data_IF_043823752762
#
_entry.id   IF_043823752762
#
_cell.length_a   1.000
_cell.length_b   1.000
_cell.length_c   1.000
_cell.angle_alpha   90.00
_cell.angle_beta   90.00
_cell.angle_gamma   90.00
#
_symmetry.space_group_name_H-M   'P 1'
#
loop_
_entity.id
_entity.type
_entity.pdbx_description
1 polymer ?
#
# COMPACT_ATOMS: atom_id res chain seq x y z
N UNK A 1 -2.70 -18.59 -9.20
CA UNK A 1 -2.07 -17.84 -7.89
C UNK A 1 -3.59 -18.63 -6.79
N UNK A 2 -2.95 -19.20 -5.39
CA UNK A 2 -4.14 -20.05 -5.37
C UNK A 2 -5.13 -19.45 -4.69
N UNK A 3 -6.62 -19.63 -4.75
CA UNK A 3 -7.82 -19.27 -3.83
C UNK A 3 -7.79 -19.16 -3.03
N UNK A 4 -7.19 -19.98 -1.98
CA UNK A 4 -7.11 -20.09 -0.49
C UNK A 4 -6.44 -18.82 0.08
N UNK A 5 -5.51 -18.35 -0.64
CA UNK A 5 -4.19 -16.97 -0.42
C UNK A 5 -4.70 -16.06 -0.58
N UNK A 6 -5.51 -15.85 -1.52
CA UNK A 6 -6.31 -14.91 -1.55
C UNK A 6 -7.45 -14.58 -0.38
N UNK A 7 -8.09 -15.73 -0.12
CA UNK A 7 -9.36 -15.36 0.55
C UNK A 7 -8.57 -15.63 2.73
N UNK A 8 -7.33 -15.85 2.62
CA UNK A 8 -6.83 -16.23 3.98
C UNK A 8 -6.34 -14.19 3.80
N UNK A 9 -5.64 -13.97 2.82
CA UNK A 9 -5.44 -12.02 2.94
C UNK A 9 -6.92 -11.82 3.06
N UNK A 10 -7.75 -11.72 2.76
CA UNK A 10 -8.57 -10.97 2.75
C UNK A 10 -9.25 -10.76 4.45
N UNK A 11 -8.97 -11.95 4.88
CA UNK A 11 -10.00 -12.35 6.45
C UNK A 11 -8.63 -11.75 7.47
N UNK A 12 -7.29 -12.06 7.05
CA UNK A 12 -6.74 -11.85 8.11
C UNK A 12 -5.73 -10.81 7.94
N UNK A 13 -5.67 -10.19 6.74
CA UNK A 13 -4.41 -9.36 6.65
C UNK A 13 -4.90 -7.92 6.04
N UNK A 14 -5.85 -7.72 5.22
CA UNK A 14 -6.61 -6.72 4.64
C UNK A 14 -7.15 -5.46 5.60
N UNK A 15 -6.87 -5.39 7.09
CA UNK A 15 -7.65 -4.90 7.42
C UNK A 15 -9.21 -4.39 7.46
N UNK A 16 -9.75 -5.46 6.52
CA UNK A 16 -11.37 -5.28 6.04
C UNK A 16 -12.25 -5.93 7.42
N UNK A 17 -13.41 -5.11 7.86
CA UNK A 17 -13.93 -6.05 8.97
C UNK A 17 -14.83 -7.45 8.57
N UNK A 18 -14.54 -8.12 9.03
CA UNK A 18 -15.73 -9.58 8.49
C UNK A 18 -17.22 -8.96 8.29
N UNK A 19 -17.49 -7.98 9.02
CA UNK A 19 -18.91 -7.19 8.77
C UNK A 19 -18.93 -6.16 7.31
N UNK A 20 -18.02 -5.71 7.18
CA UNK A 20 -18.24 -5.07 5.59
C UNK A 20 -18.20 -6.16 4.82
N UNK A 21 -17.40 -6.95 4.64
CA UNK A 21 -17.14 -8.17 3.91
C UNK A 21 -18.53 -8.68 3.48
N UNK A 22 -19.37 -9.20 4.86
CA UNK A 22 -20.50 -10.06 4.82
C UNK A 22 -21.81 -9.16 4.44
N UNK A 23 -21.62 -7.96 4.69
CA UNK A 23 -22.83 -6.87 4.35
C UNK A 23 -22.89 -6.92 2.58
N UNK A 24 -21.56 -6.87 1.90
CA UNK A 24 -21.04 -6.60 0.61
C UNK A 24 -21.66 -7.97 -0.13
N UNK A 25 -20.90 -8.96 0.31
CA UNK A 25 -21.44 -10.74 -0.52
C UNK A 25 -22.30 -11.07 0.20
N UNK A 26 -23.47 -10.49 1.17
CA UNK A 26 -24.53 -11.48 1.67
C UNK A 26 -24.23 -12.79 2.59
N UNK A 27 -23.20 -12.29 3.54
CA UNK A 27 -22.91 -14.00 4.10
C UNK A 27 -22.74 -13.03 5.67
N UNK A 28 -23.40 -13.86 6.70
CA UNK A 28 -23.29 -13.54 7.95
C UNK A 28 -21.49 -12.97 8.85
N UNK A 29 -21.88 -12.62 9.56
CA UNK A 29 -20.18 -12.89 9.79
C UNK A 29 -19.45 -13.74 10.76
N UNK A 30 -20.63 -14.69 11.54
CA UNK A 30 -19.95 -15.65 12.13
C UNK A 30 -19.82 -16.40 11.32
N UNK A 31 -19.85 -16.81 9.37
CA UNK A 31 -19.64 -17.49 8.81
C UNK A 31 -17.91 -17.02 8.61
N UNK A 32 -17.88 -16.18 8.64
CA UNK A 32 -16.75 -15.41 7.82
C UNK A 32 -15.33 -15.19 9.11
N UNK A 33 -15.85 -14.98 10.37
CA UNK A 33 -15.13 -15.37 11.20
C UNK A 33 -14.46 -16.63 11.70
N UNK A 34 -15.32 -17.49 11.39
CA UNK A 34 -14.78 -19.21 11.56
C UNK A 34 -13.36 -19.06 10.46
N UNK A 35 -13.47 -18.33 9.47
CA UNK A 35 -12.37 -18.68 8.49
C UNK A 35 -11.68 -17.75 8.85
N UNK A 36 -11.23 -16.31 9.48
CA UNK A 36 -10.71 -15.63 10.21
C UNK A 36 -9.61 -16.04 10.94
N UNK A 37 -10.43 -16.64 12.02
CA UNK A 37 -10.12 -17.37 13.11
C UNK A 37 -9.24 -19.12 13.22
N UNK A 38 -9.56 -19.57 12.15
CA UNK A 38 -8.79 -20.50 11.77
C UNK A 38 -8.39 -20.90 10.21
N UNK A 39 -7.95 -20.04 9.95
CA UNK A 39 -7.58 -19.95 8.23
C UNK A 39 -7.04 -21.13 7.61
N UNK A 40 -6.99 -22.59 8.00
CA UNK A 40 -6.39 -23.71 7.24
C UNK A 40 -8.06 -24.54 6.66
N UNK A 41 -9.29 -24.17 7.50
CA UNK A 41 -10.46 -24.04 7.03
C UNK A 41 -10.98 -23.69 5.42
N UNK A 42 -10.04 -23.00 5.10
CA UNK A 42 -10.59 -22.18 3.77
C UNK A 42 -10.72 -22.78 3.17
N UNK A 43 -9.79 -24.42 2.50
CA UNK A 43 -9.46 -25.34 1.95
C UNK A 43 -10.47 -26.25 1.75
N UNK A 44 -11.71 -26.27 2.58
CA UNK A 44 -12.86 -27.06 3.13
C UNK A 44 -13.97 -25.82 2.85
N UNK A 45 -13.48 -24.70 2.69
CA UNK A 45 -14.91 -23.93 1.74
C UNK A 45 -15.65 -24.29 0.52
N UNK A 46 -16.97 -24.18 1.10
CA UNK A 46 -17.98 -24.26 -0.23
C UNK A 46 -17.59 -23.35 -1.30
N UNK A 47 -17.13 -23.69 -2.21
CA UNK A 47 -17.18 -23.28 -3.61
C UNK A 47 -17.62 -22.14 -3.92
N UNK A 48 -18.90 -21.98 -3.74
CA UNK A 48 -20.21 -20.83 -4.04
C UNK A 48 -19.77 -20.21 -3.26
N UNK A 49 -19.31 -20.69 -1.94
CA UNK A 49 -19.00 -19.02 -0.89
C UNK A 49 -17.28 -18.87 -1.34
N UNK A 50 -16.35 -19.35 -1.89
CA UNK A 50 -15.39 -19.35 -2.39
C UNK A 50 -15.16 -18.26 -3.30
N UNK A 51 -15.95 -18.55 -3.95
CA UNK A 51 -16.58 -17.85 -5.79
C UNK A 51 -17.03 -16.42 -5.09
N UNK A 52 -17.88 -15.88 -4.11
CA UNK A 52 -18.63 -14.57 -3.94
C UNK A 52 -16.90 -14.00 -3.11
N UNK A 53 -16.23 -14.42 -2.15
CA UNK A 53 -15.39 -13.91 -1.92
C UNK A 53 -13.94 -13.40 -2.85
N UNK A 54 -14.03 -14.01 -3.50
CA UNK A 54 -12.82 -13.93 -4.92
C UNK A 54 -13.46 -12.87 -5.92
N UNK A 55 -14.65 -12.86 -6.05
CA UNK A 55 -15.63 -12.27 -7.42
C UNK A 55 -15.50 -10.47 -6.26
N UNK A 56 -15.48 -10.51 -4.59
CA UNK A 56 -15.39 -9.22 -3.96
C UNK A 56 -14.08 -9.16 -3.97
N UNK A 57 -12.94 -9.82 -4.00
CA UNK A 57 -11.65 -9.64 -3.73
C UNK A 57 -11.48 -8.72 -5.55
N UNK A 58 -11.77 -9.43 -6.24
CA UNK A 58 -11.94 -8.65 -7.77
C UNK A 58 -12.52 -7.27 -8.03
N UNK A 59 -13.60 -7.08 -6.96
CA UNK A 59 -13.64 -5.33 -6.80
C UNK A 59 -12.82 -4.40 -5.79
N UNK A 60 -11.67 -5.26 -5.49
CA UNK A 60 -10.90 -4.34 -4.66
C UNK A 60 -10.07 -2.99 -5.36
N UNK A 61 -10.33 -1.90 -5.01
CA UNK A 61 -9.34 -0.87 -5.26
C UNK A 61 -8.34 -0.77 -4.33
N UNK A 62 -7.52 0.40 -5.05
CA UNK A 62 -6.11 0.51 -4.25
C UNK A 62 -6.80 1.12 -2.66
N UNK A 63 -7.94 1.77 -2.92
CA UNK A 63 -8.18 2.69 -1.85
C UNK A 63 -9.07 1.90 -0.95
N UNK A 64 -9.62 0.66 -1.45
CA UNK A 64 -10.35 -0.36 -0.37
C UNK A 64 -9.39 -0.54 0.50
N UNK A 65 -8.36 -0.95 0.10
CA UNK A 65 -6.61 -1.54 0.79
C UNK A 65 -6.32 -0.26 1.89
N UNK A 66 -6.22 0.63 1.37
CA UNK A 66 -5.57 1.91 2.12
C UNK A 66 -5.94 1.95 3.19
N UNK A 67 -7.06 1.61 3.43
CA UNK A 67 -8.50 2.54 4.35
C UNK A 67 -9.51 3.06 3.48
N UNK A 68 -10.60 2.62 4.01
CA UNK A 68 -12.02 3.21 3.26
C UNK A 68 -12.26 5.10 3.37
N UNK A 69 -11.43 5.98 4.22
CA UNK A 69 -12.03 7.18 4.24
C UNK A 69 -10.34 8.07 4.63
N UNK A 70 -11.03 8.91 3.14
CA UNK A 70 -9.80 9.47 3.35
C UNK A 70 -10.66 11.07 3.95
N UNK A 71 -9.76 11.46 4.85
CA UNK A 71 -10.75 12.87 5.53
C UNK A 71 -9.91 13.84 4.59
N UNK A 72 -10.80 14.99 4.17
CA UNK A 72 -10.07 16.11 3.68
C UNK A 72 -9.60 17.00 4.86
N UNK A 73 -8.72 17.96 4.80
CA UNK A 73 -7.89 18.35 5.76
C UNK A 73 -7.69 19.88 5.14
N UNK A 74 -7.52 20.71 5.40
CA UNK A 74 -6.60 21.91 5.51
C UNK A 74 -5.71 22.51 6.83
N UNK A 75 -4.46 23.03 6.06
CA UNK A 75 -3.34 23.55 6.78
C UNK A 75 -3.01 24.88 6.27
N UNK A 76 -1.96 25.49 7.06
CA UNK A 76 -1.49 26.68 6.81
C UNK A 76 0.23 25.98 6.60
N UNK A 77 0.65 26.35 5.67
CA UNK A 77 2.03 25.91 5.55
C UNK A 77 3.09 27.19 5.51
N UNK A 78 4.05 27.47 6.14
CA UNK A 78 5.30 28.72 6.19
C UNK A 78 6.50 28.34 5.59
N UNK A 79 7.21 29.41 5.53
CA UNK A 79 9.12 28.92 5.24
C UNK A 79 8.86 28.12 3.85
N UNK A 80 7.86 27.98 2.78
CA UNK A 80 8.01 26.87 1.79
C UNK A 80 7.46 27.65 0.54
N UNK A 81 7.81 27.37 -0.84
CA UNK A 81 7.38 27.62 -1.69
C UNK A 81 5.93 26.51 -2.17
N UNK A 82 5.58 26.85 -3.34
CA UNK A 82 4.31 26.20 -3.68
C UNK A 82 4.86 24.83 -3.96
N UNK A 83 6.26 25.14 -5.19
CA UNK A 83 6.87 23.59 -5.50
C UNK A 83 7.45 22.93 -4.48
N UNK A 84 7.63 23.13 -3.27
CA UNK A 84 8.20 22.51 -2.09
C UNK A 84 7.16 22.04 -1.68
N UNK A 85 6.13 22.56 -1.84
CA UNK A 85 4.80 22.23 -0.98
C UNK A 85 4.36 20.89 -1.77
N UNK A 86 4.23 20.61 -2.89
CA UNK A 86 3.99 20.34 -4.19
C UNK A 86 4.69 19.07 -4.32
N UNK A 87 5.81 19.05 -3.92
CA UNK A 87 6.55 17.87 -4.57
C UNK A 87 6.56 16.54 -2.93
N UNK A 88 6.86 17.56 -1.65
CA UNK A 88 6.73 17.45 -0.10
C UNK A 88 5.25 16.24 -0.41
N UNK A 89 4.19 16.93 -0.57
CA UNK A 89 2.67 16.21 -0.52
C UNK A 89 2.69 14.97 -1.38
N UNK A 90 3.45 15.15 -3.27
CA UNK A 90 3.64 13.70 -3.51
C UNK A 90 4.46 12.67 -3.42
N UNK A 91 5.74 13.15 -2.70
CA UNK A 91 6.44 12.27 -2.08
C UNK A 91 5.45 10.94 -1.23
N UNK A 92 4.19 11.12 -1.07
CA UNK A 92 3.57 10.38 -0.20
C UNK A 92 2.40 9.82 -0.31
N UNK A 93 2.32 9.19 -1.55
CA UNK A 93 0.47 9.10 -2.64
C UNK A 93 0.11 8.09 -1.82
N UNK A 94 0.48 7.43 -0.69
CA UNK A 94 -0.41 6.42 0.22
C UNK A 94 -0.76 6.89 1.28
N UNK A 95 -0.52 8.11 1.71
CA UNK A 95 -0.91 9.17 3.01
C UNK A 95 -1.62 10.33 2.52
N UNK A 96 -1.51 10.70 1.19
CA UNK A 96 -1.61 11.87 1.52
C UNK A 96 -2.17 12.42 -0.02
N UNK A 97 -3.17 12.67 -0.09
CA UNK A 97 -3.51 13.38 -1.73
C UNK A 97 -2.84 15.00 -2.00
N UNK A 98 -2.49 15.69 -2.31
CA UNK A 98 -2.90 16.93 -2.26
C UNK A 98 -4.25 17.60 -3.53
N UNK A 99 -4.77 18.40 -2.79
CA UNK A 99 -6.38 18.86 -3.87
C UNK A 99 -5.77 20.50 -4.46
N UNK A 100 -5.25 21.30 -3.40
CA UNK A 100 -5.01 22.58 -4.17
C UNK A 100 -4.52 23.69 -2.99
N UNK A 101 -3.60 24.34 -3.56
CA UNK A 101 -2.60 25.11 -2.50
C UNK A 101 -3.27 26.95 -3.17
N UNK A 102 -3.52 27.62 -2.32
CA UNK A 102 -3.91 28.77 -2.05
C UNK A 102 -2.89 29.98 -1.64
N UNK A 103 -2.47 30.88 -2.02
CA UNK A 103 -1.49 32.14 -1.49
C UNK A 103 -1.95 32.49 -0.69
N UNK A 104 -1.73 32.73 0.83
CA UNK A 104 -2.86 33.46 2.01
C UNK A 104 -1.34 34.38 2.84
N UNK A 105 -1.57 35.67 2.75
CA UNK A 105 -0.28 36.40 2.98
C UNK A 105 1.05 36.19 2.81
N UNK A 106 1.96 35.86 3.68
CA UNK A 106 3.18 35.23 3.35
C UNK A 106 3.65 33.32 3.51
N UNK A 107 2.18 32.92 3.82
CA UNK A 107 2.39 31.66 3.31
C UNK A 107 1.00 31.10 2.82
N UNK A 108 0.98 29.71 2.78
CA UNK A 108 -0.01 28.83 1.65
C UNK A 108 -1.26 28.15 2.59
N UNK A 109 -2.58 28.50 2.04
CA UNK A 109 -3.40 27.68 2.46
C UNK A 109 -3.24 26.29 1.83
N UNK A 110 -3.54 25.06 2.75
CA UNK A 110 -2.85 23.47 1.59
C UNK A 110 -4.05 22.60 2.09
N UNK A 111 -4.64 22.72 0.94
CA UNK A 111 -6.03 21.26 1.36
C UNK A 111 -5.42 20.51 0.66
N UNK A 112 -5.97 18.97 0.96
CA UNK A 112 -5.33 17.72 1.05
C UNK A 112 -6.09 16.77 2.05
N UNK A 113 -6.19 15.47 0.86
CA UNK A 113 -7.09 14.29 1.83
C UNK A 113 -6.00 13.66 2.05
N UNK A 114 -6.15 13.24 3.99
CA UNK A 114 -5.16 12.34 4.58
C UNK A 114 -6.41 11.07 5.04
N UNK A 115 -5.06 9.79 5.15
CA UNK A 115 -5.79 8.42 5.92
C UNK A 115 -6.14 8.56 6.88
N UNK A 116 -4.99 9.40 7.88
CA UNK A 116 -4.76 9.51 9.21
C UNK A 116 -6.09 10.14 9.88
N UNK A 117 -6.31 9.58 10.90
CA UNK A 117 -6.99 9.93 11.81
C UNK A 117 -7.00 11.11 12.60
N UNK A 118 -5.46 12.15 12.47
CA UNK A 118 -5.18 13.73 13.37
C UNK A 118 -6.04 14.43 12.47
N UNK A 119 -6.94 15.29 13.42
CA UNK A 119 -7.67 16.36 13.14
C UNK A 119 -5.79 17.33 13.15
N UNK A 120 -5.64 18.10 12.07
CA UNK A 120 -4.89 19.25 11.86
C UNK A 120 -5.88 20.29 12.73
N UNK A 121 -4.47 20.85 13.68
CA UNK A 121 -5.03 22.35 14.04
C UNK A 121 -4.23 23.08 13.23
N UNK A 122 -5.28 24.55 13.04
CA UNK A 122 -5.14 25.75 12.61
C UNK A 122 -4.14 26.55 12.56
N UNK A 123 -2.58 25.93 12.71
CA UNK A 123 -1.41 26.78 12.86
C UNK A 123 -0.38 26.70 11.80
N UNK A 124 0.45 27.54 11.52
CA UNK A 124 0.99 27.55 10.21
C UNK A 124 2.08 26.41 10.75
N UNK A 125 2.11 25.49 9.69
CA UNK A 125 3.46 24.40 9.84
C UNK A 125 4.73 24.62 8.69
N UNK A 126 5.75 24.35 9.33
CA UNK A 126 6.79 24.12 8.39
C UNK A 126 6.52 22.30 8.28
N UNK A 127 7.14 22.49 6.52
CA UNK A 127 7.05 21.10 5.73
C UNK A 127 7.45 19.64 6.89
N UNK A 128 8.71 20.25 7.52
CA UNK A 128 9.62 19.28 8.47
C UNK A 128 8.63 18.98 9.77
N UNK A 129 7.33 19.90 10.23
CA UNK A 129 6.49 19.48 11.30
C UNK A 129 5.37 18.29 10.70
N UNK A 130 5.46 17.68 9.44
CA UNK A 130 4.40 17.33 8.97
C UNK A 130 5.10 15.37 8.57
N UNK A 131 6.52 15.30 9.44
CA UNK A 131 7.54 14.24 9.26
C UNK A 131 6.52 13.10 9.13
N UNK A 132 5.75 13.02 10.06
CA UNK A 132 4.61 11.72 10.31
C UNK A 132 3.89 11.42 9.11
N UNK A 133 3.78 11.88 8.40
CA UNK A 133 3.26 11.43 6.90
C UNK A 133 4.12 10.46 6.19
N UNK A 134 5.56 10.55 6.64
CA UNK A 134 6.53 8.76 6.10
C UNK A 134 6.12 8.19 6.55
N UNK A 135 5.74 7.69 8.29
CA UNK A 135 5.30 6.78 8.59
C UNK A 135 3.97 6.40 8.07
N UNK A 136 2.84 6.98 8.06
CA UNK A 136 1.93 6.70 7.50
C UNK A 136 1.74 6.24 6.44
N UNK A 137 2.70 6.58 5.44
CA UNK A 137 2.52 6.34 3.83
C UNK A 137 3.74 4.81 4.03
N UNK A 138 4.01 4.71 4.52
CA UNK A 138 5.06 3.42 4.46
C UNK A 138 4.69 2.08 5.43
N UNK A 139 3.11 2.74 6.05
CA UNK A 139 2.60 1.05 6.56
C UNK A 139 1.48 0.78 5.62
N UNK A 140 0.85 2.02 4.66
CA UNK A 140 -0.12 2.03 3.33
C UNK A 140 0.18 1.58 2.57
N UNK A 141 1.65 2.03 2.22
CA UNK A 141 2.53 1.07 1.10
C UNK A 141 2.64 0.02 1.37
N UNK A 142 3.19 -0.52 2.39
CA UNK A 142 3.19 -2.05 2.89
C UNK A 142 2.04 -2.84 2.64
N UNK A 143 1.05 -2.37 3.15
CA UNK A 143 -0.20 -3.05 2.82
C UNK A 143 -0.64 -3.48 1.74
N UNK A 144 -0.76 -2.25 0.93
CA UNK A 144 -0.94 -2.38 -0.84
C UNK A 144 -0.15 -3.21 -1.04
N UNK A 145 1.04 -3.17 -1.11
CA UNK A 145 2.03 -4.83 -1.42
C UNK A 145 2.02 -5.85 -1.44
N UNK A 146 1.09 -6.44 0.36
CA UNK A 146 1.07 -7.20 0.28
C UNK A 146 -0.40 -7.46 -0.46
N UNK A 147 -1.45 -6.15 -0.30
CA UNK A 147 -2.59 -7.09 -1.62
C UNK A 147 -1.80 -7.30 -2.85
N UNK A 148 -1.19 -6.52 -3.50
CA UNK A 148 -0.63 -6.96 -4.89
C UNK A 148 0.19 -8.39 -4.86
N UNK A 149 0.68 -8.68 -4.14
CA UNK A 149 1.53 -10.04 -3.85
C UNK A 149 0.32 -11.19 -3.66
N UNK A 150 -0.71 -10.76 -3.11
CA UNK A 150 -1.57 -12.21 -2.83
C UNK A 150 -2.60 -11.86 -3.85
N UNK A 151 -3.32 -11.04 -4.36
CA UNK A 151 -4.39 -10.71 -5.36
C UNK A 151 -4.38 -10.82 -6.50
N UNK A 152 -2.98 -10.00 -6.81
CA UNK A 152 -2.69 -9.69 -8.17
C UNK A 152 -2.33 -10.66 -9.05
N UNK A 153 -2.34 -10.58 -10.60
CA UNK A 153 -1.74 -11.51 -11.27
C UNK A 153 -0.75 -11.14 -11.90
N UNK A 154 -0.07 -12.38 -11.60
CA UNK A 154 1.66 -11.79 -12.40
C UNK A 154 1.71 -11.82 -13.28
N UNK A 155 2.49 -10.77 -13.95
CA UNK A 155 2.90 -10.71 -15.69
C UNK A 155 4.30 -10.82 -15.11
N UNK A 156 4.89 -11.65 -15.84
CA UNK A 156 6.33 -11.88 -16.15
C UNK A 156 7.00 -11.71 -17.14
N UNK A 157 8.43 -11.02 -16.92
CA UNK A 157 9.40 -10.39 -17.65
C UNK A 157 10.57 -11.01 -17.70
N UNK A 158 10.62 -12.55 -17.43
CA UNK A 158 11.99 -13.03 -17.35
C UNK A 158 12.53 -13.03 -15.55
N UNK A 159 12.96 -14.68 -15.26
CA UNK A 159 13.65 -14.45 -13.73
C UNK A 159 12.50 -14.09 -13.10
N UNK A 160 12.87 -13.52 -11.90
CA UNK A 160 11.57 -13.24 -10.48
C UNK A 160 10.95 -11.75 -10.75
N UNK A 161 11.82 -11.19 -12.08
CA UNK A 161 10.41 -10.03 -12.48
C UNK A 161 9.49 -10.01 -12.57
N UNK A 162 8.64 -9.17 -12.45
CA UNK A 162 7.21 -9.23 -12.14
C UNK A 162 6.26 -7.76 -12.04
N UNK A 163 5.20 -7.64 -12.99
CA UNK A 163 4.15 -6.82 -12.33
C UNK A 163 3.04 -7.70 -12.00
N UNK A 164 2.32 -6.85 -11.29
CA UNK A 164 1.20 -7.13 -10.62
C UNK A 164 -0.11 -6.08 -11.40
N UNK A 165 -1.02 -7.11 -11.91
CA UNK A 165 -2.27 -6.53 -12.55
C UNK A 165 -3.42 -6.76 -11.22
N UNK A 166 -3.94 -5.50 -11.06
CA UNK A 166 -5.26 -5.66 -10.00
C UNK A 166 -6.32 -3.91 -11.02
N UNK A 167 -7.08 -4.78 -10.77
CA UNK A 167 -8.41 -3.60 -11.32
C UNK A 167 -8.08 -2.59 -13.00
N UNK A 168 -7.37 -3.63 -13.55
CA UNK A 168 -6.96 -3.32 -15.01
C UNK A 168 -5.69 -2.54 -15.25
N UNK A 169 -4.98 -2.04 -13.84
CA UNK A 169 -4.02 -1.22 -13.86
C UNK A 169 -2.48 -2.31 -13.45
N UNK A 170 -1.09 -2.13 -13.55
CA UNK A 170 0.14 -2.83 -13.20
C UNK A 170 0.61 -1.96 -12.44
N UNK A 171 1.08 -3.13 -11.75
CA UNK A 171 2.06 -2.34 -10.49
C UNK A 171 3.66 -3.10 -10.71
N UNK A 172 4.35 -1.99 -10.00
CA UNK A 172 5.72 -2.77 -9.25
C UNK A 172 5.87 -2.52 -8.06
N UNK A 173 6.26 -3.52 -7.56
CA UNK A 173 6.91 -3.28 -6.08
C UNK A 173 8.02 -3.31 -6.17
N UNK A 174 8.79 -2.45 -5.55
CA UNK A 174 9.96 -2.08 -6.00
C UNK A 174 10.36 -2.44 -4.06
N UNK A 175 11.58 -3.23 -3.88
CA UNK A 175 11.78 -3.66 -2.87
C UNK A 175 13.58 -4.52 -2.54
N UNK A 176 13.79 -3.38 -1.62
CA UNK A 176 15.11 -4.45 -1.37
C UNK A 176 15.67 -5.86 -0.18
N UNK A 177 16.15 -6.49 -0.64
CA UNK A 177 16.54 -7.34 0.56
C UNK A 177 17.54 -6.68 1.33
N UNK A 178 17.31 -7.48 2.71
CA UNK A 178 17.51 -6.71 3.67
C UNK A 178 18.92 -7.65 4.28
N UNK A 179 19.93 -6.27 4.65
CA UNK A 179 21.20 -7.33 5.40
C UNK A 179 21.09 -8.19 6.31
N UNK A 180 21.55 -9.06 6.85
CA UNK A 180 21.55 -9.63 7.88
C UNK A 180 21.37 -9.21 9.15
N UNK A 181 22.22 -7.67 9.46
CA UNK A 181 22.19 -7.12 10.62
C UNK A 181 20.78 -6.26 10.65
N UNK A 182 19.97 -6.17 9.72
CA UNK A 182 18.58 -5.53 9.48
C UNK A 182 17.28 -6.47 10.59
N UNK A 183 17.08 -5.90 11.36
CA UNK A 183 15.85 -6.37 12.39
C UNK A 183 14.76 -6.04 11.27
N UNK A 184 13.37 -7.74 10.95
CA UNK A 184 12.28 -7.54 10.43
C UNK A 184 12.22 -8.54 9.28
N UNK A 185 11.37 -8.47 8.31
CA UNK A 185 11.56 -9.56 6.99
C UNK A 185 12.55 -9.33 6.18
N UNK A 186 12.82 -10.05 5.33
CA UNK A 186 14.33 -10.20 4.55
C UNK A 186 13.62 -9.81 3.25
N UNK A 187 12.89 -8.81 2.91
CA UNK A 187 11.98 -7.97 2.10
C UNK A 187 11.92 -6.64 2.61
N UNK A 188 12.65 -5.40 2.06
CA UNK A 188 12.06 -4.39 2.81
C UNK A 188 11.15 -3.43 1.54
N UNK A 189 9.86 -3.05 1.72
CA UNK A 189 9.66 -2.45 0.06
C UNK A 189 9.75 -1.22 0.10
N UNK A 190 10.30 -0.65 -0.88
CA UNK A 190 11.14 0.71 -0.62
C UNK A 190 9.43 1.93 -1.23
N UNK A 191 9.07 1.10 -2.33
CA UNK A 191 7.95 2.04 -3.12
C UNK A 191 7.02 1.08 -4.00
N UNK A 192 6.31 1.39 -4.44
CA UNK A 192 4.78 0.62 -5.53
C UNK A 192 4.57 1.87 -6.01
N UNK A 193 4.33 1.22 -7.54
CA UNK A 193 4.81 2.28 -8.57
C UNK A 193 3.29 1.49 -9.64
N UNK A 194 2.42 2.59 -10.24
CA UNK A 194 1.67 2.05 -11.36
C UNK A 194 2.72 2.37 -12.50
N UNK A 195 2.79 1.27 -13.35
CA UNK A 195 3.68 1.18 -14.63
C UNK A 195 3.23 0.29 -15.74
N UNK A 196 3.28 0.16 -17.06
CA UNK A 196 2.86 -0.66 -18.13
C UNK A 196 3.90 -1.60 -18.32
N UNK A 197 4.90 -1.11 -17.82
CA UNK A 197 6.71 -1.59 -18.73
C UNK A 197 7.52 -1.66 -17.20
N UNK A 198 8.30 -2.93 -17.03
CA UNK A 198 9.17 -3.00 -15.48
C UNK A 198 10.33 -2.29 -15.38
N UNK A 199 10.42 -1.61 -14.86
CA UNK A 199 11.36 -0.44 -14.81
C UNK A 199 12.25 -0.82 -13.53
N UNK A 200 13.58 -1.35 -14.50
CA UNK A 200 14.78 -1.76 -13.95
C UNK A 200 15.54 -1.07 -13.22
N UNK A 201 15.48 0.87 -13.69
CA UNK A 201 16.21 1.71 -13.49
C UNK A 201 15.93 2.29 -11.45
N UNK A 202 14.56 1.39 -11.44
CA UNK A 202 13.82 1.69 -10.18
C UNK A 202 14.73 0.71 -8.92
N UNK A 203 14.96 -0.39 -9.76
CA UNK A 203 15.33 -1.50 -8.94
C UNK A 203 16.69 -0.76 -7.91
N UNK A 204 16.83 -1.47 -7.01
CA UNK A 204 18.15 -0.89 -6.12
C UNK A 204 19.04 -1.68 -6.40
N UNK A 205 20.19 -1.23 -7.25
CA UNK A 205 21.39 -1.90 -6.87
C UNK A 205 22.29 -2.55 -5.78
N UNK A 206 22.43 -3.90 -5.68
CA UNK A 206 23.19 -4.25 -4.67
C UNK A 206 24.70 -3.40 -5.24
N UNK A 207 25.81 -3.12 -4.05
CA UNK A 207 27.00 -2.63 -4.10
C UNK A 207 27.53 -3.84 -4.65
N UNK A 208 28.90 -3.90 -5.53
CA UNK A 208 29.96 -4.88 -5.08
C UNK A 208 30.41 -4.88 -3.48
N UNK A 209 30.17 -4.08 -2.69
CA UNK A 209 30.55 -4.48 -1.15
C UNK A 209 29.52 -5.17 -0.35
N UNK A 210 28.08 -5.01 -1.53
CA UNK A 210 27.05 -5.72 -0.49
C UNK A 210 26.90 -6.75 -0.76
N UNK A 211 27.55 -7.51 -2.57
CA UNK A 211 27.33 -9.06 -2.46
C UNK A 211 28.19 -10.43 -1.50
N UNK A 212 27.34 -11.05 -1.44
CA UNK A 212 27.33 -11.81 -0.20
C UNK A 212 29.01 -12.91 -0.68
N UNK A 213 29.17 -12.90 -2.04
CA UNK A 213 30.11 -13.77 -3.26
C UNK A 213 31.48 -12.77 -3.62
N UNK A 214 32.75 -12.99 -3.03
CA UNK A 214 33.24 -12.73 -3.24
C UNK A 214 33.44 -13.07 -5.23
N UNK A 215 34.31 -12.08 -5.74
CA UNK A 215 34.35 -12.26 -7.01
C UNK A 215 34.95 -13.51 -7.31
N UNK A 216 35.90 -14.07 -6.55
CA UNK A 216 36.90 -14.82 -6.98
C UNK A 216 36.12 -16.43 -6.51
N UNK A 217 34.65 -16.41 -6.74
CA UNK A 217 33.87 -17.39 -6.69
C UNK A 217 32.47 -17.53 -7.36
N UNK A 218 32.84 -17.18 -8.36
CA UNK A 218 31.79 -17.00 -9.72
C UNK A 218 32.27 -17.89 -10.66
#
# INVERSE_FOLDING_TARGET
>A
MNPSVKIKWLLTASGITTYKIGKKIGESTQFLDRYKNDPQKIGGMRLEKAEKLLDYIGTLKQEDVIRNTWNNQQILVQNSTEDEITDYFNSYPFAVKLNWIKPHKEMFIVNFDTVGDNTFKKYPYDLDNLYFFAGINREYMVRFADFLRACGTKLYFGGSRALYQVDGKKYQIIAKIKRPSEIGPALKVINVIETDVYREDLVPKISEEESILSPEEL
#
